data_IF_092756614370
#
_entry.id   IF_092756614370
#
_cell.length_a   1.000
_cell.length_b   1.000
_cell.length_c   1.000
_cell.angle_alpha   90.00
_cell.angle_beta   90.00
_cell.angle_gamma   90.00
#
_symmetry.space_group_name_H-M   'P 1'
#
loop_
_entity.id
_entity.type
_entity.pdbx_description
1 polymer ?
#
# COMPACT_ATOMS: atom_id res chain seq x y z
N UNK A 1 19.40 30.49 7.64
CA UNK A 1 19.06 29.86 6.63
C UNK A 1 18.85 27.85 6.71
N UNK A 2 19.87 28.12 7.87
CA UNK A 2 19.96 26.57 8.31
C UNK A 2 18.54 25.60 8.92
N UNK A 3 17.96 26.66 9.96
CA UNK A 3 16.80 26.24 10.42
C UNK A 3 15.63 26.61 10.03
N UNK A 4 15.41 26.68 8.30
CA UNK A 4 14.00 27.15 7.80
C UNK A 4 14.59 25.90 6.64
N UNK A 5 15.41 25.82 6.32
CA UNK A 5 15.42 24.61 5.43
C UNK A 5 15.40 22.69 5.95
N UNK A 6 15.07 22.98 8.07
CA UNK A 6 14.72 21.69 8.13
C UNK A 6 13.01 21.21 8.21
N UNK A 7 12.53 22.32 7.96
CA UNK A 7 11.11 22.26 7.98
C UNK A 7 10.53 21.63 6.86
N UNK A 8 11.06 21.83 5.73
CA UNK A 8 10.60 20.73 4.49
C UNK A 8 10.98 19.56 4.04
N UNK A 9 11.79 18.85 5.50
CA UNK A 9 12.42 17.53 5.39
C UNK A 9 10.60 16.37 5.31
N UNK A 10 10.03 16.77 6.39
CA UNK A 10 8.48 15.42 6.40
C UNK A 10 7.58 16.28 5.70
N UNK A 11 7.65 18.04 5.02
CA UNK A 11 6.52 17.28 3.89
C UNK A 11 6.68 17.04 2.41
N UNK A 12 8.60 16.93 2.35
CA UNK A 12 9.03 15.90 1.19
C UNK A 12 8.99 14.36 1.45
N UNK A 13 9.01 14.14 2.56
CA UNK A 13 8.87 12.53 2.82
C UNK A 13 7.10 12.46 2.53
N UNK A 14 6.18 13.23 3.17
CA UNK A 14 5.02 13.17 2.70
C UNK A 14 4.54 12.85 1.19
N UNK A 15 5.22 13.84 0.73
CA UNK A 15 4.68 14.06 -0.78
C UNK A 15 5.70 12.89 -1.46
N UNK A 16 6.67 12.00 -1.06
CA UNK A 16 7.26 10.82 -1.46
C UNK A 16 6.37 9.64 -1.62
N UNK A 17 5.56 9.41 -0.02
CA UNK A 17 4.70 8.87 0.33
C UNK A 17 3.63 8.47 -0.77
N UNK A 18 2.99 9.73 -1.29
CA UNK A 18 1.91 10.20 -2.17
C UNK A 18 2.64 9.56 -3.57
N UNK A 19 3.56 9.80 -4.04
CA UNK A 19 4.24 9.46 -5.73
C UNK A 19 4.52 8.18 -5.48
N UNK A 20 4.83 7.72 -4.38
CA UNK A 20 5.11 5.93 -4.63
C UNK A 20 3.71 5.28 -4.44
N UNK A 21 3.02 5.72 -4.17
CA UNK A 21 2.02 4.61 -4.08
C UNK A 21 0.77 5.62 -5.88
N UNK A 22 1.10 6.28 -5.76
CA UNK A 22 0.71 6.88 -6.80
C UNK A 22 1.03 6.40 -8.17
N UNK A 23 2.61 6.04 -8.56
CA UNK A 23 3.26 5.80 -9.42
C UNK A 23 3.25 4.18 -9.97
N UNK A 24 3.27 3.39 -8.72
CA UNK A 24 2.75 1.87 -8.65
C UNK A 24 1.19 1.95 -9.21
N UNK A 25 0.29 2.51 -9.05
CA UNK A 25 -1.02 2.50 -9.09
C UNK A 25 -1.55 3.41 -10.47
N UNK A 26 -0.72 3.88 -11.29
CA UNK A 26 -0.95 4.61 -12.30
C UNK A 26 -1.29 3.31 -13.57
N UNK A 27 -0.55 2.52 -13.80
CA UNK A 27 -1.09 1.72 -14.66
C UNK A 27 -2.11 0.52 -14.53
N UNK A 28 -3.04 -0.05 -13.48
CA UNK A 28 -4.17 -0.54 -12.83
C UNK A 28 -5.33 0.22 -13.63
N UNK A 29 -5.36 1.70 -14.19
CA UNK A 29 -5.69 2.18 -14.53
C UNK A 29 -5.72 2.86 -15.91
N UNK A 30 -4.05 2.72 -16.66
CA UNK A 30 -3.93 2.56 -17.99
C UNK A 30 -4.52 1.53 -18.39
N UNK A 31 -3.90 0.10 -18.10
CA UNK A 31 -4.34 -1.29 -18.90
C UNK A 31 -5.77 -1.33 -19.32
N UNK A 32 -6.92 -0.46 -18.64
CA UNK A 32 -8.23 -0.17 -19.44
C UNK A 32 -8.26 0.30 -20.97
N UNK A 33 -7.48 1.42 -20.93
CA UNK A 33 -7.47 1.72 -22.06
C UNK A 33 -6.62 1.13 -22.82
N UNK A 34 -5.58 0.48 -22.83
CA UNK A 34 -4.73 0.02 -23.73
C UNK A 34 -5.28 -1.43 -23.77
N UNK A 35 -6.21 -2.11 -23.25
CA UNK A 35 -6.75 -3.06 -23.78
C UNK A 35 -8.09 -2.74 -25.15
N UNK A 36 -8.48 -1.77 -24.97
CA UNK A 36 -9.47 -1.09 -25.68
C UNK A 36 -8.45 -0.51 -26.84
N UNK A 37 -7.47 -0.03 -26.62
CA UNK A 37 -6.32 0.34 -28.19
C UNK A 37 -5.82 -0.97 -29.07
N UNK A 38 -5.37 -1.82 -27.83
CA UNK A 38 -4.21 -2.78 -28.10
C UNK A 38 -5.60 -4.15 -28.86
N UNK A 39 -6.59 -3.81 -28.59
CA UNK A 39 -7.70 -4.92 -29.05
C UNK A 39 -7.30 -6.47 -27.99
N UNK A 40 -6.23 -6.40 -26.85
CA UNK A 40 -6.42 -7.03 -25.80
C UNK A 40 -6.91 -7.35 -24.54
N UNK A 41 -7.60 -8.29 -24.02
CA UNK A 41 -8.03 -8.70 -22.54
C UNK A 41 -7.14 -8.06 -21.66
N UNK A 42 -7.79 -7.37 -20.79
CA UNK A 42 -7.20 -7.12 -19.29
C UNK A 42 -6.42 -8.23 -18.51
N UNK A 43 -6.57 -9.65 -18.85
CA UNK A 43 -6.31 -10.54 -18.43
C UNK A 43 -4.45 -11.19 -18.67
N UNK A 44 -4.09 -10.43 -19.83
CA UNK A 44 -3.01 -10.46 -20.85
C UNK A 44 -2.62 -9.08 -20.27
N UNK A 45 -2.96 -8.15 -20.33
CA UNK A 45 -2.04 -6.88 -20.28
C UNK A 45 -1.95 -6.24 -18.67
N UNK A 46 -2.32 -6.85 -17.73
CA UNK A 46 -2.59 -6.30 -16.17
C UNK A 46 -1.06 -7.49 -16.17
N UNK A 47 -0.64 -8.63 -16.45
CA UNK A 47 0.27 -8.88 -16.14
C UNK A 47 1.64 -8.31 -16.21
N UNK A 48 1.62 -7.44 -16.84
CA UNK A 48 2.80 -6.52 -17.22
C UNK A 48 3.11 -5.56 -16.50
N UNK A 49 2.44 -5.61 -15.32
CA UNK A 49 2.78 -4.61 -14.26
C UNK A 49 3.52 -5.82 -12.91
N UNK A 50 3.74 -7.40 -12.96
CA UNK A 50 4.03 -7.91 -12.19
C UNK A 50 5.54 -7.61 -11.99
N UNK A 51 6.50 -7.56 -12.80
CA UNK A 51 7.80 -7.62 -12.50
C UNK A 51 7.87 -5.86 -11.89
N UNK A 52 7.04 -4.93 -11.91
CA UNK A 52 6.95 -4.01 -11.07
C UNK A 52 6.60 -4.62 -9.49
N UNK A 53 5.50 -4.91 -9.51
CA UNK A 53 5.23 -5.27 -7.92
C UNK A 53 6.56 -6.56 -7.34
N UNK A 54 7.20 -7.17 -8.56
CA UNK A 54 8.37 -8.18 -7.74
C UNK A 54 9.16 -7.14 -6.98
N UNK A 55 9.80 -6.27 -7.59
CA UNK A 55 10.64 -5.51 -7.74
C UNK A 55 10.63 -4.89 -6.55
N UNK A 56 9.19 -4.10 -6.28
CA UNK A 56 8.78 -3.15 -5.00
C UNK A 56 9.48 -4.04 -4.23
N UNK A 57 9.03 -4.98 -4.03
CA UNK A 57 9.57 -5.88 -2.76
C UNK A 57 11.10 -6.51 -2.68
N UNK A 58 11.12 -6.90 -3.29
CA UNK A 58 12.65 -7.57 -3.39
C UNK A 58 13.80 -6.58 -3.39
N UNK A 59 13.05 -5.32 -3.82
CA UNK A 59 14.94 -4.28 -4.11
C UNK A 59 14.25 -3.50 -2.34
N UNK A 60 13.40 -3.81 -1.82
CA UNK A 60 12.98 -2.61 -0.32
C UNK A 60 14.14 -3.37 0.61
N UNK A 61 14.95 -4.56 0.71
CA UNK A 61 16.03 -5.06 1.43
C UNK A 61 17.41 -4.36 0.98
N UNK A 62 17.72 -4.19 -0.41
CA UNK A 62 19.01 -4.12 -0.46
C UNK A 62 18.73 -2.41 -0.36
N UNK A 63 17.64 -1.60 -0.71
CA UNK A 63 17.58 -0.34 -0.57
C UNK A 63 17.68 0.28 0.51
N UNK A 64 17.34 -0.02 1.73
CA UNK A 64 17.29 0.00 3.41
C UNK A 64 19.10 -0.21 3.63
N UNK A 65 19.69 -1.77 2.77
CA UNK A 65 21.11 -1.97 3.48
C UNK A 65 21.62 -0.36 2.70
N UNK A 66 21.30 -0.42 1.44
CA UNK A 66 22.52 0.58 0.93
C UNK A 66 22.31 2.07 1.58
N UNK A 67 21.15 2.43 2.29
CA UNK A 67 20.57 3.94 2.29
C UNK A 67 21.48 4.04 4.25
N UNK A 68 21.76 2.56 4.96
CA UNK A 68 22.47 2.70 6.01
C UNK A 68 23.87 2.86 5.47
N UNK A 69 24.37 2.02 4.58
CA UNK A 69 26.08 2.03 4.25
C UNK A 69 26.31 3.95 4.04
N UNK A 70 25.39 3.93 2.67
CA UNK A 70 25.29 5.01 2.20
C UNK A 70 25.00 6.86 2.58
N UNK A 71 23.84 6.79 2.25
CA UNK A 71 23.02 8.13 2.94
C UNK A 71 21.30 7.73 2.58
N UNK A 72 20.45 8.33 3.79
CA UNK A 72 19.24 7.84 3.04
C UNK A 72 19.00 9.43 2.47
N UNK A 73 19.24 10.44 2.56
CA UNK A 73 19.04 11.48 1.87
C UNK A 73 19.51 11.17 0.51
N UNK A 74 20.63 10.66 -0.01
CA UNK A 74 20.75 10.54 -1.38
C UNK A 74 19.94 9.59 -1.87
N UNK A 75 19.86 8.69 -1.03
CA UNK A 75 19.06 7.60 -1.63
C UNK A 75 17.25 8.11 -1.90
N UNK A 76 16.86 8.85 -0.83
CA UNK A 76 15.76 9.85 -1.29
C UNK A 76 15.70 9.90 -2.97
N UNK A 77 17.10 10.97 -2.59
CA UNK A 77 17.34 11.68 -4.13
C UNK A 77 16.96 10.51 -5.15
N UNK A 78 17.83 9.49 -4.66
CA UNK A 78 17.24 8.33 -6.29
C UNK A 78 15.89 7.97 -6.66
N UNK A 79 15.67 7.98 -5.22
CA UNK A 79 13.51 7.35 -5.00
C UNK A 79 13.09 8.36 -6.40
N UNK A 80 12.91 9.75 -5.74
CA UNK A 80 12.07 10.52 -7.21
C UNK A 80 12.72 10.55 -8.24
N UNK A 81 13.90 10.79 -8.56
CA UNK A 81 14.33 10.72 -10.32
C UNK A 81 14.41 9.23 -10.65
N UNK A 82 14.40 8.35 -9.81
CA UNK A 82 14.41 6.97 -10.39
C UNK A 82 12.79 6.45 -10.78
N UNK A 83 12.31 7.13 -10.06
CA UNK A 83 10.46 6.74 -10.06
C UNK A 83 9.63 7.72 -11.29
N UNK A 84 10.28 8.27 -11.28
CA UNK A 84 9.92 9.68 -12.15
C UNK A 84 10.60 9.28 -13.64
N UNK A 85 12.24 8.72 -13.92
CA UNK A 85 12.70 8.97 -14.97
C UNK A 85 11.99 7.48 -15.52
N UNK A 86 11.74 6.41 -14.76
CA UNK A 86 12.08 5.22 -15.36
C UNK A 86 9.95 4.97 -15.92
N UNK A 87 8.90 5.91 -15.12
CA UNK A 87 8.01 6.14 -15.38
C UNK A 87 8.08 7.06 -16.61
N UNK A 88 8.55 8.14 -16.75
CA UNK A 88 8.42 9.04 -17.76
C UNK A 88 8.63 8.40 -19.42
N UNK A 89 10.15 7.76 -19.06
CA UNK A 89 10.70 6.30 -19.94
C UNK A 89 9.70 5.49 -20.84
N UNK A 90 8.37 5.08 -19.51
CA UNK A 90 7.87 3.60 -20.14
C UNK A 90 6.73 4.89 -20.84
N UNK A 91 6.45 5.62 -21.09
CA UNK A 91 5.20 6.62 -21.67
C UNK A 91 6.08 6.42 -23.31
N UNK A 92 7.15 6.27 -23.78
CA UNK A 92 7.17 6.10 -24.92
C UNK A 92 7.08 4.42 -25.38
N UNK A 93 6.72 3.71 -24.42
CA UNK A 93 6.39 2.12 -24.62
C UNK A 93 5.80 2.06 -25.88
N UNK A 94 6.03 1.15 -26.93
CA UNK A 94 5.09 1.13 -28.49
C UNK A 94 5.31 -0.14 -28.48
N UNK A 95 5.68 -1.50 -27.30
CA UNK A 95 4.94 -2.79 -27.54
C UNK A 95 4.95 -3.38 -26.08
N UNK A 96 4.49 -4.15 -25.58
CA UNK A 96 4.21 -4.75 -24.01
C UNK A 96 5.15 -5.05 -22.98
N UNK A 97 6.35 -5.24 -23.90
CA UNK A 97 7.85 -5.68 -23.23
C UNK A 97 8.11 -4.54 -22.46
N UNK A 98 7.82 -3.31 -23.40
CA UNK A 98 8.66 -2.00 -23.00
C UNK A 98 8.35 -1.27 -21.71
N UNK A 99 6.56 -1.36 -21.71
CA UNK A 99 5.90 -1.55 -20.71
C UNK A 99 6.33 -1.69 -19.24
N UNK A 100 6.42 -3.15 -19.49
CA UNK A 100 6.95 -4.31 -18.57
C UNK A 100 8.14 -3.95 -17.94
N UNK A 101 9.05 -3.90 -18.36
CA UNK A 101 10.63 -3.43 -17.94
C UNK A 101 10.19 -1.62 -17.39
N UNK A 102 9.70 -0.71 -18.13
CA UNK A 102 9.34 0.36 -17.55
C UNK A 102 9.07 0.39 -16.11
N UNK A 103 7.71 -0.78 -15.83
CA UNK A 103 6.85 -0.53 -14.58
C UNK A 103 8.57 -1.71 -13.44
N UNK A 104 8.80 -2.60 -14.51
CA UNK A 104 9.73 -3.10 -13.52
C UNK A 104 10.90 -2.22 -12.86
N UNK A 105 11.12 -1.40 -13.50
CA UNK A 105 12.09 0.05 -13.12
C UNK A 105 11.59 0.82 -12.08
N UNK A 106 10.22 1.35 -12.05
CA UNK A 106 9.60 2.00 -11.53
C UNK A 106 9.66 1.15 -9.92
N UNK A 107 8.92 0.13 -10.08
CA UNK A 107 8.74 -1.05 -8.94
C UNK A 107 10.44 -0.67 -8.25
N UNK A 108 11.60 -1.22 -8.68
CA UNK A 108 12.60 -1.23 -8.70
C UNK A 108 13.07 0.03 -7.30
N UNK A 109 13.05 1.35 -8.01
CA UNK A 109 13.03 2.88 -7.36
C UNK A 109 12.10 2.91 -5.95
N UNK A 110 10.51 2.78 -6.17
CA UNK A 110 9.77 2.96 -5.46
C UNK A 110 10.00 2.29 -4.25
N UNK A 111 10.63 0.89 -4.71
CA UNK A 111 10.91 -0.12 -3.34
C UNK A 111 11.78 1.04 -1.75
N UNK A 112 12.57 2.01 -2.84
CA UNK A 112 13.20 2.65 -1.84
C UNK A 112 12.77 3.67 -0.27
N UNK A 113 11.14 3.68 -0.80
CA UNK A 113 10.57 4.88 -0.15
C UNK A 113 10.35 4.12 0.94
N UNK A 114 9.55 3.21 1.34
CA UNK A 114 9.08 2.67 2.66
C UNK A 114 10.22 2.48 3.80
N UNK A 115 11.89 1.91 3.61
CA UNK A 115 13.08 1.61 4.32
C UNK A 115 13.41 3.19 4.69
N UNK A 116 13.58 3.87 3.61
CA UNK A 116 14.17 4.90 3.46
C UNK A 116 13.47 6.11 4.11
N UNK A 117 12.44 6.43 3.61
CA UNK A 117 11.61 7.49 3.92
C UNK A 117 10.97 7.33 5.10
N UNK A 118 10.31 6.49 5.73
CA UNK A 118 10.23 5.92 6.72
C UNK A 118 10.88 6.02 7.92
N UNK A 119 12.35 5.46 8.07
CA UNK A 119 13.28 5.91 8.47
C UNK A 119 14.22 7.29 9.15
N UNK A 120 13.52 8.24 7.51
CA UNK A 120 13.80 9.68 8.20
C UNK A 120 12.34 10.25 8.71
N UNK A 121 11.71 9.80 8.31
CA UNK A 121 10.32 10.66 8.99
C UNK A 121 10.73 10.39 10.46
N UNK A 122 10.56 9.23 11.25
CA UNK A 122 10.93 8.88 12.42
C UNK A 122 12.18 9.60 12.89
N UNK A 123 13.12 9.51 12.54
CA UNK A 123 14.42 10.81 13.24
C UNK A 123 13.72 12.06 13.33
N UNK A 124 13.11 12.44 12.45
CA UNK A 124 12.89 13.93 13.06
C UNK A 124 11.43 14.81 13.46
N UNK A 125 10.88 14.17 14.10
CA UNK A 125 9.87 14.84 14.88
C UNK A 125 9.68 14.62 16.31
N UNK A 126 9.27 15.62 16.44
CA UNK A 126 8.59 15.82 18.14
C UNK A 126 7.79 15.00 18.61
N UNK A 127 6.76 14.86 17.79
CA UNK A 127 5.32 13.66 17.89
C UNK A 127 5.42 12.78 16.66
N UNK A 128 5.70 11.56 16.94
CA UNK A 128 6.26 10.46 16.20
C UNK A 128 4.73 9.67 15.61
N UNK A 129 3.98 9.67 16.46
CA UNK A 129 2.50 9.25 16.04
C UNK A 129 2.00 10.03 15.32
N UNK A 130 2.34 11.33 15.45
CA UNK A 130 1.32 12.38 14.64
C UNK A 130 2.05 11.91 12.97
N UNK A 131 3.16 12.50 13.04
CA UNK A 131 3.86 12.43 11.79
C UNK A 131 3.75 10.81 11.08
N UNK A 132 3.97 9.73 11.44
CA UNK A 132 3.19 8.78 11.23
C UNK A 132 1.60 8.13 10.18
N UNK A 133 0.90 9.17 11.48
CA UNK A 133 -0.15 9.13 10.84
C UNK A 133 -0.87 10.14 9.51
N UNK A 134 -0.02 11.51 9.88
CA UNK A 134 -0.12 12.22 8.46
C UNK A 134 0.51 11.35 7.32
N UNK A 135 1.94 10.78 7.03
CA UNK A 135 2.35 10.64 6.38
C UNK A 135 1.36 8.95 6.01
N UNK A 136 0.99 8.00 6.32
CA UNK A 136 -0.14 6.90 6.39
C UNK A 136 -1.19 7.70 5.26
N UNK A 137 -1.47 9.21 5.80
CA UNK A 137 -2.87 9.67 5.04
C UNK A 137 -2.75 10.50 3.48
N UNK A 138 -1.16 10.70 3.85
CA UNK A 138 -0.60 10.92 2.26
C UNK A 138 -0.05 9.74 0.98
N UNK A 139 0.07 8.43 1.48
CA UNK A 139 0.29 7.19 1.09
C UNK A 139 -1.20 7.00 0.21
N UNK A 140 -2.26 6.51 1.08
CA UNK A 140 -3.41 6.64 0.70
C UNK A 140 -4.06 7.80 0.00
N UNK A 141 -3.68 8.85 -0.13
CA UNK A 141 -4.00 9.81 -0.79
C UNK A 141 -3.25 9.86 -2.53
N UNK A 142 -1.89 9.30 -2.09
CA UNK A 142 -1.57 8.69 -3.27
C UNK A 142 -2.11 7.38 -4.48
N UNK A 143 -2.80 6.36 -3.28
CA UNK A 143 -3.77 5.43 -4.18
C UNK A 143 -5.22 6.30 -5.01
N UNK A 144 -5.73 7.10 -4.34
CA UNK A 144 -6.52 7.29 -4.58
C UNK A 144 -6.73 8.94 -5.62
N UNK A 145 -5.33 9.50 -5.76
CA UNK A 145 -4.90 10.23 -6.64
C UNK A 145 -4.99 9.35 -8.34
N UNK A 146 -4.20 8.24 -8.14
CA UNK A 146 -3.30 7.27 -8.78
C UNK A 146 -4.83 7.34 -10.31
N UNK A 147 -5.60 6.96 -9.47
CA UNK A 147 -6.86 6.48 -10.61
C UNK A 147 -7.66 7.76 -11.39
N UNK A 148 -7.75 9.27 -10.22
CA UNK A 148 -8.54 9.95 -11.26
C UNK A 148 -7.75 10.65 -11.58
N UNK A 149 -6.31 10.81 -11.38
CA UNK A 149 -5.22 11.17 -12.40
C UNK A 149 -4.71 10.30 -13.82
N UNK A 150 -4.71 9.45 -13.78
CA UNK A 150 -4.38 8.74 -15.01
C UNK A 150 -5.91 8.46 -15.89
N UNK A 151 -7.17 8.19 -14.89
CA UNK A 151 -8.43 8.45 -16.14
C UNK A 151 -8.21 9.94 -16.90
N UNK A 152 -8.30 10.86 -16.02
CA UNK A 152 -8.02 12.09 -16.78
C UNK A 152 -7.39 12.31 -17.56
N UNK A 153 -6.17 12.09 -17.77
CA UNK A 153 -4.88 12.07 -18.59
C UNK A 153 -5.07 11.24 -19.43
N UNK A 154 -5.37 10.08 -19.54
CA UNK A 154 -6.13 8.99 -20.28
C UNK A 154 -6.99 9.53 -21.36
N UNK A 155 -8.31 10.30 -21.09
CA UNK A 155 -9.14 10.67 -21.27
C UNK A 155 -9.11 12.43 -22.04
N UNK A 156 -7.78 12.62 -21.93
CA UNK A 156 -7.86 14.52 -22.48
C UNK A 156 -6.96 14.05 -23.46
N UNK A 157 -5.81 13.24 -23.15
CA UNK A 157 -4.59 13.39 -23.94
C UNK A 157 -3.57 12.04 -24.52
N UNK A 158 -4.40 10.77 -23.95
CA UNK A 158 -4.58 9.53 -23.88
C UNK A 158 -2.93 8.92 -23.19
N UNK A 159 -3.51 7.50 -23.27
CA UNK A 159 -2.60 6.80 -22.06
C UNK A 159 -1.09 6.87 -21.53
N UNK A 160 -0.52 7.56 -22.47
CA UNK A 160 1.09 7.86 -22.56
C UNK A 160 1.25 8.88 -21.70
N UNK A 161 0.34 9.67 -21.13
CA UNK A 161 0.37 11.19 -20.61
C UNK A 161 0.08 11.10 -19.12
N UNK A 162 -0.32 9.28 -18.95
CA UNK A 162 -0.58 9.19 -17.65
C UNK A 162 0.71 8.99 -16.73
N UNK A 163 1.61 8.62 -17.84
CA UNK A 163 3.28 7.97 -17.28
C UNK A 163 3.95 9.52 -18.12
N UNK A 164 3.83 10.53 -18.52
CA UNK A 164 4.98 11.37 -18.27
C UNK A 164 4.52 12.54 -17.46
N UNK A 165 3.21 12.69 -17.28
CA UNK A 165 2.68 13.87 -16.20
C UNK A 165 3.22 13.64 -14.89
N UNK A 166 3.16 12.43 -14.39
CA UNK A 166 3.21 11.55 -13.05
C UNK A 166 4.88 11.58 -12.90
N UNK A 167 5.85 11.11 -13.94
CA UNK A 167 7.34 10.75 -14.32
C UNK A 167 7.84 12.17 -13.91
N UNK A 168 7.43 13.39 -14.83
CA UNK A 168 7.73 14.78 -14.82
C UNK A 168 7.50 15.55 -13.36
N UNK A 169 6.28 15.04 -12.97
CA UNK A 169 6.51 15.54 -11.62
C UNK A 169 7.00 15.20 -10.18
N UNK A 170 7.30 13.82 -10.65
CA UNK A 170 8.00 13.02 -9.65
C UNK A 170 9.78 13.35 -9.34
N UNK A 171 10.39 13.72 -11.27
CA UNK A 171 11.24 14.58 -11.27
C UNK A 171 11.52 15.75 -10.31
N UNK A 172 10.47 17.00 -10.72
CA UNK A 172 10.77 18.21 -10.52
C UNK A 172 10.56 18.09 -8.47
N UNK A 173 9.77 17.46 -8.33
CA UNK A 173 9.64 16.76 -6.47
C UNK A 173 11.40 16.57 -6.36
N UNK A 174 11.78 15.32 -6.74
CA UNK A 174 13.17 15.34 -6.55
C UNK A 174 14.59 16.67 -6.67
N UNK A 175 13.91 17.71 -7.89
CA UNK A 175 15.08 18.47 -8.39
C UNK A 175 14.72 19.64 -7.13
N UNK A 176 13.72 19.65 -6.77
CA UNK A 176 12.74 20.68 -5.08
C UNK A 176 13.33 20.46 -4.20
N UNK A 177 13.35 18.54 -3.55
CA UNK A 177 14.23 18.11 -2.56
C UNK A 177 15.70 18.56 -2.35
N UNK A 178 16.22 18.34 -3.43
CA UNK A 178 17.61 18.69 -3.37
C UNK A 178 18.00 19.94 -3.61
N UNK A 179 17.06 21.21 -3.90
CA UNK A 179 17.89 22.18 -3.50
C UNK A 179 16.96 22.82 -1.88
N UNK A 180 16.00 22.58 -1.62
CA UNK A 180 15.02 22.99 -0.27
C UNK A 180 15.40 22.12 0.65
N UNK A 181 15.68 20.50 0.73
CA UNK A 181 16.28 20.08 2.07
C UNK A 181 17.70 19.66 2.21
N UNK A 182 17.99 20.41 2.97
CA UNK A 182 19.44 19.82 3.39
C UNK A 182 19.83 18.60 4.05
N UNK A 183 20.48 17.90 3.47
CA UNK A 183 21.12 16.91 3.89
C UNK A 183 21.51 16.80 5.54
N UNK A 184 20.10 16.03 6.36
CA UNK A 184 20.64 15.69 7.39
C UNK A 184 21.56 14.62 8.08
N UNK A 185 22.70 14.63 7.14
CA UNK A 185 23.65 13.56 8.21
C UNK A 185 23.67 12.50 8.87
N UNK A 186 24.32 12.08 9.16
CA UNK A 186 23.76 10.24 9.80
C UNK A 186 23.06 10.34 10.69
N UNK A 187 21.96 9.38 11.03
CA UNK A 187 21.15 9.58 11.58
C UNK A 187 21.86 9.29 13.46
N UNK A 188 21.13 9.86 14.41
CA UNK A 188 21.27 9.77 15.83
C UNK A 188 20.98 8.30 16.15
N UNK A 189 22.21 7.39 16.60
CA UNK A 189 21.47 6.57 17.62
C UNK A 189 20.22 6.63 18.50
N UNK A 190 19.32 5.41 18.37
CA UNK A 190 18.24 5.65 18.97
C UNK A 190 18.22 5.26 20.57
N UNK A 191 17.54 5.58 21.52
CA UNK A 191 17.79 5.49 22.90
C UNK A 191 16.56 4.07 22.89
N UNK A 192 17.01 2.81 23.41
CA UNK A 192 15.99 2.04 23.58
C UNK A 192 14.82 1.75 24.15
N UNK A 193 13.75 1.66 24.36
CA UNK A 193 12.57 1.56 24.83
C UNK A 193 12.00 0.28 25.39
N UNK A 194 11.61 0.04 26.57
CA UNK A 194 11.34 -0.74 27.13
C UNK A 194 10.13 -1.77 26.44
N UNK A 195 10.14 -2.91 26.11
CA UNK A 195 8.94 -3.56 25.87
C UNK A 195 7.88 -4.13 26.64
N UNK A 196 7.00 -5.10 26.12
CA UNK A 196 6.24 -5.95 27.37
C UNK A 196 6.63 -7.01 27.20
N UNK A 197 7.02 -7.76 28.74
CA UNK A 197 7.63 -9.42 29.18
C UNK A 197 6.58 -10.58 28.43
N UNK A 198 6.57 -11.10 27.58
CA UNK A 198 5.52 -12.38 27.02
C UNK A 198 6.54 -13.42 26.49
N UNK A 199 6.40 -14.29 27.26
CA UNK A 199 6.85 -15.59 27.12
C UNK A 199 6.64 -16.08 25.85
N UNK A 200 7.53 -17.11 24.89
CA UNK A 200 8.13 -17.62 23.79
C UNK A 200 6.97 -18.25 23.05
N UNK A 201 5.97 -18.77 23.85
CA UNK A 201 4.94 -19.65 23.63
C UNK A 201 4.00 -18.18 22.77
N UNK A 202 3.63 -17.52 23.54
CA UNK A 202 2.53 -16.43 23.49
C UNK A 202 3.12 -16.01 22.03
N UNK A 203 4.80 -14.95 22.45
CA UNK A 203 5.27 -14.63 20.71
C UNK A 203 4.85 -14.97 19.78
N UNK A 204 5.18 -16.50 19.46
CA UNK A 204 5.48 -17.41 18.31
C UNK A 204 3.55 -17.09 18.35
N UNK A 205 2.41 -17.36 19.15
CA UNK A 205 1.52 -17.15 18.33
C UNK A 205 1.11 -15.96 17.92
N UNK A 206 1.34 -15.25 18.44
CA UNK A 206 1.03 -13.49 17.98
C UNK A 206 1.87 -13.81 16.32
N UNK A 207 2.92 -13.99 16.11
CA UNK A 207 4.06 -13.79 15.26
C UNK A 207 3.13 -14.88 14.44
N UNK A 208 2.99 -16.21 14.45
CA UNK A 208 2.00 -16.77 13.43
C UNK A 208 0.95 -16.24 13.11
N UNK A 209 -0.14 -15.99 13.63
CA UNK A 209 -1.51 -14.89 13.39
C UNK A 209 -1.13 -13.66 12.90
N UNK A 210 0.11 -12.80 13.11
CA UNK A 210 0.06 -11.45 12.58
C UNK A 210 0.62 -12.19 11.05
N UNK A 211 1.79 -13.08 10.83
CA UNK A 211 2.29 -13.36 9.25
C UNK A 211 1.08 -13.74 8.35
N UNK A 212 -0.31 -14.59 9.23
CA UNK A 212 -1.31 -15.07 8.33
C UNK A 212 -2.48 -14.02 7.83
N UNK A 213 -2.64 -12.34 9.42
CA UNK A 213 -3.02 -11.62 8.75
C UNK A 213 -2.13 -10.71 7.65
N UNK A 214 -0.77 -10.57 7.91
CA UNK A 214 -0.05 -9.82 6.72
C UNK A 214 -0.12 -10.44 5.07
N UNK A 215 -0.38 -11.84 5.13
CA UNK A 215 -0.77 -12.23 3.93
C UNK A 215 -1.31 -12.40 3.94
N UNK A 216 -2.62 -12.93 4.17
CA UNK A 216 -3.89 -12.85 3.60
C UNK A 216 -4.54 -11.29 3.47
N UNK A 217 -4.60 -10.41 4.45
CA UNK A 217 -4.54 -9.14 4.49
C UNK A 217 -4.07 -8.08 3.25
N UNK A 218 -2.80 -8.58 3.24
CA UNK A 218 -2.08 -8.44 2.06
C UNK A 218 -2.52 -8.52 0.40
N UNK A 219 -3.22 -9.77 0.46
CA UNK A 219 -3.16 -10.52 -1.17
C UNK A 219 -4.88 -9.53 -1.16
N UNK A 220 -5.50 -9.31 -0.07
CA UNK A 220 -6.83 -8.77 0.13
C UNK A 220 -6.55 -7.17 -0.69
N UNK A 221 -5.67 -6.68 0.03
CA UNK A 221 -5.87 -4.99 0.31
C UNK A 221 -5.26 -5.10 -1.39
N UNK A 222 -3.91 -5.41 -1.94
CA UNK A 222 -3.44 -5.07 -2.91
C UNK A 222 -4.08 -5.95 -4.19
N UNK A 223 -5.43 -7.12 -4.40
CA UNK A 223 -5.86 -7.54 -5.32
C UNK A 223 -7.14 -6.14 -5.97
N UNK A 224 -7.65 -5.58 -4.51
CA UNK A 224 -8.64 -4.93 -4.41
C UNK A 224 -8.33 -3.61 -5.05
N UNK A 225 -7.42 -2.77 -4.60
CA UNK A 225 -6.88 -0.97 -5.14
C UNK A 225 -5.92 -1.91 -6.54
N UNK A 226 -5.55 -2.98 -6.86
CA UNK A 226 -4.86 -2.84 -8.28
C UNK A 226 -6.38 -2.89 -9.34
N UNK A 227 -7.66 -3.99 -8.55
CA UNK A 227 -8.71 -4.53 -9.40
C UNK A 227 -9.64 -3.25 -9.64
N UNK A 228 -9.97 -2.43 -8.42
CA UNK A 228 -11.23 -1.57 -8.61
C UNK A 228 -11.51 -0.67 -9.76
N UNK A 229 -10.30 -0.28 -10.16
CA UNK A 229 -10.39 0.86 -11.64
C UNK A 229 -11.54 -0.51 -12.83
N UNK A 230 -10.87 -1.63 -13.21
CA UNK A 230 -11.26 -2.74 -14.02
C UNK A 230 -12.67 -3.02 -13.65
N UNK A 231 -12.81 -3.45 -11.93
CA UNK A 231 -14.63 -3.62 -11.56
C UNK A 231 -15.15 -2.60 -11.54
N UNK A 232 -15.02 -1.44 -11.71
CA UNK A 232 -15.52 -0.16 -11.93
C UNK A 232 -15.93 -0.02 -13.33
N UNK A 233 -14.95 -0.36 -14.46
CA UNK A 233 -15.27 -0.06 -15.89
C UNK A 233 -16.59 -1.43 -16.12
N UNK A 234 -16.35 -2.72 -15.63
CA UNK A 234 -17.14 -3.53 -15.93
C UNK A 234 -18.76 -3.18 -15.40
N UNK A 235 -18.65 -2.91 -13.91
CA UNK A 235 -19.82 -2.76 -12.83
C UNK A 235 -20.78 -1.10 -13.05
N UNK A 236 -20.06 -0.57 -13.49
CA UNK A 236 -20.25 0.92 -12.97
C UNK A 236 -20.58 1.81 -14.21
N UNK A 237 -21.42 1.00 -15.49
CA UNK A 237 -21.33 1.22 -16.45
C UNK A 237 -22.54 2.17 -16.96
N UNK A 238 -23.37 2.15 -15.74
CA UNK A 238 -24.87 2.30 -16.11
C UNK A 238 -24.48 4.00 -15.04
N UNK A 239 -23.62 4.50 -14.57
CA UNK A 239 -22.74 5.48 -14.04
C UNK A 239 -22.06 6.31 -14.96
N UNK A 240 -20.81 5.23 -15.62
CA UNK A 240 -19.71 6.35 -16.29
C UNK A 240 -19.25 5.53 -17.19
N UNK A 241 -19.09 6.35 -18.18
CA UNK A 241 -18.07 5.64 -19.18
C UNK A 241 -16.57 5.82 -19.49
N UNK A 242 -16.28 6.68 -18.86
CA UNK A 242 -15.09 7.62 -19.23
C UNK A 242 -14.27 6.98 -18.18
N UNK A 243 -12.92 7.08 -18.60
CA UNK A 243 -11.47 6.58 -17.63
C UNK A 243 -11.74 7.62 -16.34
N UNK A 244 -11.74 9.10 -16.46
CA UNK A 244 -11.47 10.02 -15.29
C UNK A 244 -12.92 9.14 -14.57
N UNK A 245 -14.26 9.58 -15.15
CA UNK A 245 -15.56 8.77 -14.39
C UNK A 245 -15.26 8.08 -13.07
N UNK A 246 -14.41 7.15 -14.04
CA UNK A 246 -14.08 5.14 -13.28
C UNK A 246 -12.97 6.04 -12.13
N UNK A 247 -12.08 6.36 -12.39
CA UNK A 247 -11.40 7.36 -11.80
C UNK A 247 -11.42 7.93 -10.13
N UNK A 248 -12.60 9.08 -10.67
CA UNK A 248 -13.25 10.07 -9.40
C UNK A 248 -14.11 8.47 -8.06
N UNK A 249 -14.94 7.71 -9.05
CA UNK A 249 -15.12 6.70 -7.90
C UNK A 249 -14.20 6.06 -7.28
N UNK A 250 -13.52 5.33 -8.19
CA UNK A 250 -12.78 4.93 -6.68
C UNK A 250 -11.54 6.15 -6.13
N UNK A 251 -11.52 7.29 -6.62
CA UNK A 251 -10.26 7.84 -5.97
C UNK A 251 -11.40 8.43 -4.53
N UNK A 252 -12.66 8.56 -4.77
CA UNK A 252 -13.85 8.55 -3.21
C UNK A 252 -13.39 7.59 -2.60
N UNK A 253 -13.16 6.22 -2.99
CA UNK A 253 -13.96 5.21 -2.42
C UNK A 253 -12.45 5.35 -1.80
N UNK A 254 -11.41 5.05 -1.77
CA UNK A 254 -9.89 5.26 -1.11
C UNK A 254 -9.52 6.55 -0.58
N UNK A 255 -10.01 7.64 -0.59
CA UNK A 255 -9.85 8.81 0.34
C UNK A 255 -10.94 8.99 1.23
N UNK A 256 -11.85 8.70 0.83
CA UNK A 256 -13.18 8.01 2.75
C UNK A 256 -12.66 6.92 3.01
N UNK A 257 -12.12 5.97 2.45
CA UNK A 257 -11.37 4.55 3.59
C UNK A 257 -10.39 4.71 4.08
N UNK A 258 -9.72 5.84 3.53
CA UNK A 258 -8.55 6.59 4.64
C UNK A 258 -8.82 6.74 5.87
N UNK A 259 -9.69 7.49 5.96
CA UNK A 259 -9.96 7.93 7.95
C UNK A 259 -10.57 6.79 8.65
N UNK A 260 -10.81 5.52 7.64
CA UNK A 260 -10.87 4.30 8.59
C UNK A 260 -9.62 4.09 9.25
N UNK A 261 -8.64 4.51 9.00
CA UNK A 261 -7.31 4.35 9.79
C UNK A 261 -6.95 4.72 10.60
N UNK A 262 -7.38 6.04 10.71
CA UNK A 262 -7.30 7.14 11.59
C UNK A 262 -8.39 6.61 13.29
N UNK A 263 -9.73 6.27 12.13
CA UNK A 263 -11.00 5.51 13.44
C UNK A 263 -10.36 4.32 14.27
N UNK A 264 -9.21 3.81 13.36
CA UNK A 264 -8.89 2.16 13.96
C UNK A 264 -7.94 2.62 14.91
N UNK A 265 -6.93 3.49 14.89
CA UNK A 265 -6.13 4.05 15.91
C UNK A 265 -6.80 4.83 17.21
N UNK A 266 -8.18 5.15 17.01
CA UNK A 266 -9.27 5.40 18.27
C UNK A 266 -9.18 4.33 18.90
N UNK A 267 -9.96 2.93 17.82
CA UNK A 267 -10.46 1.79 18.92
C UNK A 267 -9.51 1.20 19.07
N UNK A 268 -8.09 1.14 18.86
CA UNK A 268 -7.04 0.96 19.40
C UNK A 268 -6.90 0.59 20.83
N UNK A 269 -6.99 2.29 21.56
CA UNK A 269 -6.63 2.65 22.70
C UNK A 269 -7.72 2.47 23.42
N UNK A 270 -9.48 2.02 22.85
CA UNK A 270 -10.46 1.63 23.94
C UNK A 270 -10.62 0.10 23.69
N UNK A 271 -10.69 -0.93 22.50
CA UNK A 271 -10.94 -1.92 22.69
C UNK A 271 -9.68 -3.11 22.33
N UNK A 272 -9.90 -3.93 22.91
CA UNK A 272 -8.98 -5.43 22.60
C UNK A 272 -8.52 -5.76 21.37
N UNK A 273 -7.41 -5.41 20.58
CA UNK A 273 -6.70 -6.11 19.34
C UNK A 273 -7.38 -7.55 18.68
N UNK A 274 -7.59 -8.22 19.56
CA UNK A 274 -8.05 -9.46 19.48
C UNK A 274 -9.38 -9.18 18.72
N UNK A 275 -10.43 -8.53 19.45
CA UNK A 275 -11.75 -7.90 19.18
C UNK A 275 -11.95 -7.22 17.92
N UNK A 276 -10.85 -6.31 17.87
CA UNK A 276 -10.92 -5.29 16.15
C UNK A 276 -10.15 -6.22 14.95
N UNK A 277 -9.34 -7.17 15.48
CA UNK A 277 -9.04 -7.73 14.45
C UNK A 277 -9.97 -9.03 13.96
N UNK A 278 -10.53 -9.71 15.16
CA UNK A 278 -12.40 -10.25 14.32
C UNK A 278 -12.97 -9.70 14.35
N UNK A 279 -13.30 -8.19 14.56
CA UNK A 279 -14.07 -7.43 13.75
C UNK A 279 -13.89 -7.16 12.54
N UNK A 280 -12.67 -6.97 11.84
CA UNK A 280 -12.15 -6.57 10.78
C UNK A 280 -12.40 -7.74 9.69
N UNK A 281 -11.97 -9.06 10.01
CA UNK A 281 -12.43 -10.14 9.30
C UNK A 281 -13.80 -10.38 9.27
N UNK A 282 -14.62 -10.73 10.43
CA UNK A 282 -16.03 -10.79 10.26
C UNK A 282 -16.63 -10.07 9.22
N UNK A 283 -16.01 -8.81 9.34
CA UNK A 283 -17.16 -7.49 8.24
C UNK A 283 -16.67 -7.18 6.88
N UNK A 284 -15.24 -7.70 6.69
CA UNK A 284 -14.63 -8.18 5.61
C UNK A 284 -15.49 -9.35 4.23
N UNK A 285 -15.57 -10.56 5.83
CA UNK A 285 -16.25 -11.67 4.59
C UNK A 285 -17.69 -11.52 3.77
N UNK A 286 -18.84 -10.84 4.84
CA UNK A 286 -20.05 -10.76 3.59
C UNK A 286 -19.75 -9.65 2.88
N UNK A 287 -19.03 -8.67 3.02
CA UNK A 287 -18.90 -7.53 1.93
C UNK A 287 -17.98 -8.19 0.69
N UNK A 288 -17.03 -8.63 0.57
CA UNK A 288 -16.51 -9.07 -0.28
C UNK A 288 -17.23 -10.14 -0.90
N UNK A 289 -17.65 -10.98 -0.30
CA UNK A 289 -18.97 -11.99 -0.77
C UNK A 289 -20.14 -11.51 -1.72
N UNK A 290 -20.55 -10.17 -0.84
CA UNK A 290 -21.50 -9.35 -1.61
C UNK A 290 -21.02 -8.71 -3.35
N UNK A 291 -19.70 -8.21 -2.81
CA UNK A 291 -19.07 -7.55 -3.81
C UNK A 291 -18.62 -8.07 -5.15
N UNK A 292 -18.91 -9.63 -4.87
CA UNK A 292 -18.86 -10.91 -5.89
C UNK A 292 -19.63 -11.02 -7.21
N UNK A 293 -21.32 -10.04 -6.67
CA UNK A 293 -22.38 -9.98 -7.57
C UNK A 293 -22.84 -8.75 -7.82
N UNK A 294 -22.91 -7.33 -7.42
CA UNK A 294 -23.17 -6.32 -7.42
C UNK A 294 -22.60 -5.37 -8.15
N UNK A 295 -23.58 -4.84 -8.89
CA UNK A 295 -23.61 -3.51 -9.80
C UNK A 295 -23.94 -2.09 -9.40
N UNK A 296 -23.35 -1.18 -10.21
CA UNK A 296 -24.15 0.13 -10.21
C UNK A 296 -23.82 0.41 -8.36
N UNK A 297 -24.61 0.77 -8.11
CA UNK A 297 -24.99 2.30 -7.08
C UNK A 297 -24.34 0.91 -5.56
N UNK A 298 -25.78 -0.32 -5.66
CA UNK A 298 -24.90 -0.97 -4.41
C UNK A 298 -23.36 -1.40 -4.35
N UNK A 299 -22.66 -1.53 -5.71
CA UNK A 299 -21.76 -1.98 -5.92
C UNK A 299 -20.30 -0.92 -5.38
N UNK A 300 -20.97 0.35 -5.44
CA UNK A 300 -20.01 1.02 -4.70
C UNK A 300 -20.30 1.62 -3.51
N UNK A 301 -20.95 1.50 -2.56
CA UNK A 301 -21.55 1.36 -1.28
C UNK A 301 -20.77 0.07 -0.97
N UNK A 302 -20.54 -0.84 -1.31
CA UNK A 302 -20.30 -2.44 -0.83
C UNK A 302 -18.24 -1.76 -1.23
N UNK A 303 -18.39 -1.64 -2.13
CA UNK A 303 -16.76 -1.35 -2.22
C UNK A 303 -16.19 -0.36 -1.25
N UNK A 304 -17.10 1.18 -0.66
CA UNK A 304 -16.71 1.69 0.21
C UNK A 304 -16.15 1.50 1.67
N UNK A 305 -17.76 0.28 2.22
CA UNK A 305 -17.70 -0.10 3.23
C UNK A 305 -16.74 -1.12 3.70
N UNK A 306 -15.94 -2.13 2.61
CA UNK A 306 -15.31 -3.26 1.92
C UNK A 306 -13.94 -2.66 2.19
N UNK A 307 -13.63 -1.29 1.27
CA UNK A 307 -12.40 -0.57 1.46
C UNK A 307 -11.90 0.26 2.81
N UNK A 308 -12.82 0.75 3.52
CA UNK A 308 -12.99 1.13 5.24
C UNK A 308 -12.47 -0.25 6.30
N UNK A 309 -12.85 -1.53 5.74
CA UNK A 309 -12.24 -2.68 6.55
C UNK A 309 -11.38 -2.56 6.34
N UNK A 310 -10.85 -3.16 4.99
CA UNK A 310 -9.62 -3.22 4.83
C UNK A 310 -8.54 -2.16 5.00
N UNK A 311 -8.55 -1.18 4.88
CA UNK A 311 -7.53 0.20 5.16
C UNK A 311 -7.46 0.44 6.88
N UNK A 312 -8.85 0.11 7.43
CA UNK A 312 -8.22 -0.04 9.02
C UNK A 312 -8.29 -0.96 9.45
N UNK A 313 -7.77 -2.41 8.66
CA UNK A 313 -6.84 -3.22 9.09
C UNK A 313 -5.13 -2.79 9.22
N UNK A 314 -4.71 -2.20 8.18
CA UNK A 314 -3.35 -1.79 8.47
C UNK A 314 -3.09 -1.24 9.61
N UNK A 315 -3.10 -0.35 10.22
CA UNK A 315 -2.83 0.31 11.78
C UNK A 315 -3.20 -1.07 13.07
N UNK A 316 -4.14 -1.65 12.50
CA UNK A 316 -4.37 -2.63 13.71
C UNK A 316 -3.29 -3.66 13.51
N UNK A 317 -2.51 -4.10 12.32
CA UNK A 317 -1.63 -4.90 12.29
C UNK A 317 0.42 -4.24 12.77
N UNK A 318 0.51 -2.96 12.54
CA UNK A 318 1.11 -2.31 12.84
C UNK A 318 0.89 -2.01 13.98
N UNK A 319 0.38 -1.62 15.03
CA UNK A 319 -0.48 -1.57 16.18
C UNK A 319 0.10 -2.71 16.90
N UNK A 320 -0.08 -4.43 16.94
CA UNK A 320 -0.20 -5.06 17.06
C UNK A 320 1.74 -5.64 17.61
N UNK A 321 2.29 -5.43 16.47
CA UNK A 321 3.77 -5.26 16.60
C UNK A 321 4.29 -4.45 17.64
N UNK A 322 3.99 -2.76 17.36
CA UNK A 322 4.32 -1.58 18.49
C UNK A 322 4.13 -1.87 20.02
N UNK A 323 3.00 -3.23 19.93
CA UNK A 323 2.53 -3.06 21.74
C UNK A 323 2.75 -4.86 21.93
N UNK A 324 2.93 -5.23 21.14
CA UNK A 324 3.78 -7.08 21.86
C UNK A 324 4.69 -7.52 21.32
N UNK A 325 5.81 -6.71 20.59
CA UNK A 325 7.00 -7.21 20.45
C UNK A 325 7.96 -6.40 20.94
N UNK A 326 8.71 -7.53 21.18
CA UNK A 326 10.24 -6.62 22.61
C UNK A 326 10.84 -6.37 21.77
N UNK A 327 11.32 -4.92 21.66
CA UNK A 327 12.06 -3.90 21.28
C UNK A 327 13.38 -4.75 20.45
N UNK A 328 14.04 -5.42 20.69
CA UNK A 328 15.19 -6.16 20.47
C UNK A 328 14.75 -7.07 19.21
N UNK A 329 13.38 -7.49 19.13
CA UNK A 329 12.61 -8.35 17.90
C UNK A 329 12.31 -7.43 17.01
N UNK A 330 11.93 -6.40 17.63
CA UNK A 330 10.86 -5.42 16.57
C UNK A 330 11.11 -5.16 14.95
N UNK A 331 12.40 -4.75 15.11
CA UNK A 331 13.45 -4.73 14.12
C UNK A 331 12.92 -5.72 12.58
N UNK A 332 13.53 -7.06 13.86
CA UNK A 332 13.44 -8.18 12.74
C UNK A 332 11.86 -8.58 12.37
N UNK A 333 11.14 -8.72 13.55
CA UNK A 333 9.85 -8.92 13.13
C UNK A 333 9.08 -7.93 11.88
N UNK A 334 9.21 -6.64 12.05
CA UNK A 334 9.03 -5.49 10.91
C UNK A 334 9.72 -5.70 9.86
N UNK A 335 10.93 -6.20 9.48
CA UNK A 335 11.38 -6.49 8.25
C UNK A 335 10.88 -8.10 7.23
N UNK A 336 10.78 -9.01 8.17
CA UNK A 336 9.78 -9.83 7.89
C UNK A 336 8.52 -9.57 7.59
N UNK A 337 7.63 -8.77 8.23
CA UNK A 337 6.35 -8.15 7.77
C UNK A 337 6.55 -7.77 6.43
N UNK A 338 7.47 -6.41 6.34
CA UNK A 338 7.58 -6.31 5.17
C UNK A 338 7.85 -6.65 4.02
N UNK A 339 9.07 -7.78 4.04
CA UNK A 339 9.28 -8.44 2.72
C UNK A 339 7.76 -9.67 2.93
N UNK A 340 7.16 -9.88 3.43
CA UNK A 340 5.89 -10.80 3.12
C UNK A 340 4.73 -9.64 2.36
N UNK A 341 4.46 -8.65 2.91
CA UNK A 341 3.72 -7.55 2.85
C UNK A 341 4.25 -6.85 1.10
N UNK A 342 5.27 -7.05 1.21
CA UNK A 342 5.46 -6.01 -0.45
C UNK A 342 5.36 -7.71 -1.45
N UNK A 343 5.94 -9.17 -0.75
CA UNK A 343 6.07 -10.36 -1.37
C UNK A 343 4.57 -10.48 -1.83
N UNK A 344 3.57 -10.13 -1.38
CA UNK A 344 2.62 -10.75 -1.57
C UNK A 344 1.52 -9.93 -2.75
N UNK A 345 1.82 -8.45 -2.81
CA UNK A 345 1.83 -8.25 -3.63
C UNK A 345 1.73 -8.29 -5.14
N UNK A 346 2.88 -9.48 -5.16
CA UNK A 346 3.15 -9.69 -6.82
C UNK A 346 2.35 -11.32 -6.56
N UNK A 347 1.59 -11.77 -6.02
CA UNK A 347 0.69 -12.61 -5.87
C UNK A 347 -0.82 -12.46 -6.42
N UNK A 348 -1.18 -11.08 -6.17
CA UNK A 348 -2.25 -10.46 -6.29
C UNK A 348 -2.30 -10.38 -8.11
N UNK A 349 -1.55 -9.80 -8.61
CA UNK A 349 -1.85 -9.55 -10.12
C UNK A 349 -1.71 -11.05 -10.78
N UNK A 350 -1.15 -12.04 -10.94
CA UNK A 350 -1.50 -13.47 -11.61
C UNK A 350 -2.54 -14.32 -10.88
N UNK A 351 -2.96 -13.75 -9.68
CA UNK A 351 -4.48 -14.29 -9.15
C UNK A 351 -5.42 -13.71 -9.75
N UNK A 352 -5.65 -12.23 -9.84
CA UNK A 352 -6.33 -11.41 -10.67
C UNK A 352 -6.57 -11.80 -12.06
N UNK A 353 -5.30 -12.32 -12.62
CA UNK A 353 -5.18 -11.80 -14.31
C UNK A 353 -5.77 -13.63 -14.73
N UNK A 354 -5.24 -14.84 -13.68
CA UNK A 354 -5.95 -15.53 -13.67
C UNK A 354 -7.33 -16.19 -13.20
N UNK A 355 -7.96 -15.23 -12.73
CA UNK A 355 -9.24 -16.06 -12.08
C UNK A 355 -10.70 -14.90 -12.95
N UNK A 356 -10.02 -13.55 -13.44
CA UNK A 356 -10.68 -13.18 -14.34
C UNK A 356 -11.11 -13.43 -15.76
N UNK A 357 -10.43 -14.48 -15.79
CA UNK A 357 -10.59 -15.26 -17.08
C UNK A 357 -11.05 -16.53 -17.39
N UNK A 358 -11.44 -16.57 -16.39
CA UNK A 358 -12.61 -17.70 -16.26
C UNK A 358 -14.02 -17.05 -15.89
N UNK A 359 -14.95 -17.95 -16.59
CA UNK A 359 -16.52 -17.60 -16.54
C UNK A 359 -17.09 -17.03 -15.21
N UNK A 360 -16.68 -17.33 -14.23
CA UNK A 360 -17.04 -16.04 -13.07
C UNK A 360 -16.17 -15.03 -13.27
N UNK A 361 -15.32 -14.74 -13.63
CA UNK A 361 -14.60 -13.28 -13.74
C UNK A 361 -13.79 -12.35 -11.72
N UNK A 362 -14.40 -11.45 -12.07
CA UNK A 362 -13.99 -10.73 -10.74
C UNK A 362 -15.36 -11.67 -9.61
N UNK A 363 -16.20 -12.44 -9.68
CA UNK A 363 -17.00 -13.36 -8.95
C UNK A 363 -15.66 -14.21 -8.51
N UNK A 364 -15.23 -15.02 -8.84
CA UNK A 364 -13.89 -15.73 -8.07
C UNK A 364 -13.17 -15.11 -7.66
N UNK A 365 -12.46 -14.04 -7.88
CA UNK A 365 -11.25 -13.15 -7.19
C UNK A 365 -12.42 -12.63 -5.79
N UNK A 366 -13.22 -11.90 -5.70
CA UNK A 366 -13.68 -11.77 -4.49
C UNK A 366 -13.84 -13.04 -3.67
N UNK A 367 -14.77 -14.21 -4.26
CA UNK A 367 -15.02 -15.53 -3.50
C UNK A 367 -13.37 -15.86 -2.60
N UNK A 368 -12.80 -15.87 -3.43
CA UNK A 368 -11.09 -16.00 -3.00
C UNK A 368 -10.94 -15.02 -2.06
N UNK A 369 -11.20 -13.82 -1.97
CA UNK A 369 -10.72 -12.82 -1.10
C UNK A 369 -11.39 -12.95 0.04
N UNK A 370 -12.91 -13.44 0.14
CA UNK A 370 -13.64 -13.45 1.42
C UNK A 370 -12.71 -14.93 2.15
N UNK A 371 -12.34 -15.58 1.30
CA UNK A 371 -12.08 -16.63 2.34
C UNK A 371 -10.96 -17.01 2.58
N UNK A 372 -9.73 -15.68 2.17
CA UNK A 372 -8.86 -15.06 2.97
C UNK A 372 -9.48 -14.66 3.82
N UNK A 373 -10.08 -13.67 3.77
CA UNK A 373 -10.82 -12.86 5.01
C UNK A 373 -11.46 -13.57 6.08
N UNK A 374 -12.01 -14.65 5.92
CA UNK A 374 -12.27 -15.72 6.84
C UNK A 374 -11.11 -16.39 8.06
N UNK A 375 -9.98 -16.51 6.46
CA UNK A 375 -8.71 -16.93 7.41
C UNK A 375 -7.92 -16.49 8.35
N UNK A 376 -8.14 -14.63 7.78
CA UNK A 376 -7.63 -13.94 8.67
C UNK A 376 -8.68 -13.38 10.42
N UNK A 377 -9.98 -14.29 10.17
CA UNK A 377 -10.73 -14.43 11.24
C UNK A 377 -10.45 -15.17 12.29
N UNK A 378 -10.87 -16.60 11.45
CA UNK A 378 -10.16 -18.01 12.30
C UNK A 378 -9.23 -17.68 13.01
N UNK A 379 -7.86 -17.07 12.74
CA UNK A 379 -6.82 -16.89 12.95
C UNK A 379 -6.77 -16.01 14.34
N UNK A 380 -7.80 -14.78 14.37
CA UNK A 380 -7.95 -13.76 15.36
C UNK A 380 -8.69 -14.25 16.52
N UNK A 381 -9.40 -15.70 16.18
CA UNK A 381 -9.89 -16.09 17.15
C UNK A 381 -8.98 -16.70 18.66
N UNK A 382 -7.98 -17.14 17.81
CA UNK A 382 -6.72 -17.42 18.64
C UNK A 382 -5.83 -16.64 18.94
N UNK A 383 -5.74 -15.59 18.87
CA UNK A 383 -5.11 -14.42 19.49
C UNK A 383 -5.13 -14.47 21.16
N UNK A 384 -4.09 -14.12 21.50
CA UNK A 384 -4.41 -14.25 23.18
C UNK A 384 -4.48 -12.82 23.95
N UNK A 385 -6.14 -13.13 24.68
CA UNK A 385 -6.38 -11.94 25.37
C UNK A 385 -5.55 -11.07 25.83
N UNK A 386 -5.93 -10.34 26.42
CA UNK A 386 -5.16 -8.63 27.12
C UNK A 386 -4.74 -9.14 28.49
N UNK A 387 -6.06 -10.06 28.97
CA UNK A 387 -5.86 -10.53 30.24
C UNK A 387 -5.10 -11.71 30.74
N UNK A 388 -4.63 -12.85 29.47
CA UNK A 388 -3.63 -13.72 29.72
C UNK A 388 -2.52 -13.25 29.63
N UNK A 389 -2.46 -12.03 28.49
CA UNK A 389 -1.11 -11.24 28.64
C UNK A 389 -0.47 -10.59 29.55
N UNK A 390 -1.80 -10.31 30.52
CA UNK A 390 -1.36 -9.08 31.22
C UNK A 390 -0.56 -10.48 32.68
N UNK A 391 -1.75 -10.91 32.77
CA UNK A 391 -1.14 -12.27 34.47
C UNK A 391 0.37 -12.66 33.48
N UNK A 392 1.03 -12.86 32.57
CA UNK A 392 2.32 -13.78 32.02
C UNK A 392 2.98 -12.15 32.58
N UNK A 393 3.14 -11.11 32.45
CA UNK A 393 3.53 -9.68 32.44
C UNK A 393 4.34 -9.73 34.03
N UNK A 394 2.67 -10.02 34.97
CA UNK A 394 3.09 -9.68 36.52
C UNK A 394 3.19 -11.17 36.96
N UNK A 395 3.93 -12.46 36.36
CA UNK A 395 4.37 -13.53 36.80
C UNK A 395 6.09 -13.41 36.46
N UNK A 396 6.47 -12.36 35.83
CA UNK A 396 7.65 -12.19 35.28
C UNK A 396 8.32 -11.62 36.01
#
# INVERSE_FOLDING_TARGET
MQAMKRDYLVPFINLGHLLDHLVMLVFPTVVIALGRQWDRPYSELLPLALGGFIAFGAFAIPAGWLADHWSRYRMMVVFFFGIGGSLFLTGFATAPWQIAAGLTLTGMFAAIYHPVGIAMLVAAPKNLGMALGWNGLWGNLGLAFAAIVSGALVDLWGWRTAFFVPGIASIAAGAAFLVLVPDPGPAAKRSKSIGLHVDARTMAQIFVILLVATACGGVIFNSTTVAMPKIFDERMRALTQTNVGIGAMVAFVYAVAAFAQVLMGTLMSRFDMKHLMMACGLVQIPLLAAAATLDGWPMLVVALLMMMAIFGQIPLNDGIVGKYVADEYRARVLSVRYVISLGVASVAVPMIALLHRTEGGFRNVFMVLAALAAAVFVSALFFPSRRAIAAQTLAA
#
